data_IF_907678261829
#
_entry.id   IF_907678261829
#
_cell.length_a   1.000
_cell.length_b   1.000
_cell.length_c   1.000
_cell.angle_alpha   90.00
_cell.angle_beta   90.00
_cell.angle_gamma   90.00
#
_symmetry.space_group_name_H-M   'P 1'
#
loop_
_entity.id
_entity.type
_entity.pdbx_description
1 polymer ?
#
# COMPACT_ATOMS: atom_id res chain seq x y z
N UNK A 1 28.13 0.36 -0.70
CA UNK A 1 27.08 0.16 -0.23
C UNK A 1 26.91 0.57 1.11
N UNK A 2 25.73 0.72 1.92
CA UNK A 2 26.18 1.12 3.41
C UNK A 2 26.73 0.68 4.42
N UNK A 3 26.49 0.95 5.57
CA UNK A 3 26.79 0.44 6.69
C UNK A 3 26.78 -0.78 6.92
N UNK A 4 25.31 -1.04 6.92
CA UNK A 4 24.80 -2.16 7.58
C UNK A 4 23.94 -3.36 6.08
N UNK A 5 24.86 -3.26 4.96
CA UNK A 5 24.50 -3.59 4.17
C UNK A 5 25.02 -5.21 4.09
N UNK A 6 24.15 -6.34 3.42
CA UNK A 6 24.59 -7.92 3.71
C UNK A 6 25.99 -7.81 2.07
N UNK A 7 26.90 -9.22 2.61
CA UNK A 7 27.96 -9.65 1.70
C UNK A 7 28.98 -8.66 1.51
N UNK A 8 29.70 -9.14 0.48
CA UNK A 8 31.09 -8.39 0.02
C UNK A 8 30.62 -7.68 -1.28
N UNK A 9 30.58 -6.73 -1.12
CA UNK A 9 30.47 -5.38 -1.65
C UNK A 9 31.06 -6.12 -3.42
N UNK A 10 30.57 -6.70 -4.59
CA UNK A 10 31.43 -6.83 -5.95
C UNK A 10 31.44 -5.68 -6.91
N UNK A 11 31.45 -5.73 -8.09
CA UNK A 11 31.79 -4.65 -9.04
C UNK A 11 30.68 -3.56 -9.43
N UNK A 12 29.42 -4.91 -9.75
CA UNK A 12 27.97 -4.33 -9.91
C UNK A 12 27.67 -3.24 -8.45
N UNK A 13 27.92 -4.18 -6.97
CA UNK A 13 27.73 -3.18 -6.32
C UNK A 13 28.74 -1.93 -6.28
N UNK A 14 29.63 -2.01 -6.69
CA UNK A 14 30.46 -0.77 -6.53
C UNK A 14 30.01 0.19 -7.51
N UNK A 15 29.53 -0.03 -8.67
CA UNK A 15 28.79 0.73 -9.90
C UNK A 15 27.68 1.76 -9.28
N UNK A 16 26.66 0.45 -8.84
CA UNK A 16 25.37 0.41 -7.81
C UNK A 16 25.79 1.84 -6.94
N UNK A 17 26.71 1.74 -5.98
CA UNK A 17 27.10 2.77 -5.29
C UNK A 17 27.42 4.18 -6.02
N UNK A 18 27.99 3.55 -6.80
CA UNK A 18 28.57 4.97 -7.79
C UNK A 18 27.54 5.52 -8.09
N UNK A 19 26.81 5.25 -8.73
CA UNK A 19 25.19 6.11 -8.96
C UNK A 19 24.50 6.17 -8.11
N UNK A 20 24.15 6.07 -6.68
CA UNK A 20 23.88 6.71 -5.73
C UNK A 20 24.20 7.81 -5.34
N UNK A 21 26.11 7.77 -5.14
CA UNK A 21 26.31 8.71 -4.63
C UNK A 21 26.36 9.78 -5.61
N UNK A 22 26.59 9.78 -6.80
CA UNK A 22 26.62 10.79 -7.53
C UNK A 22 25.26 11.13 -8.05
N UNK A 23 24.10 10.78 -8.20
CA UNK A 23 22.48 10.91 -8.08
C UNK A 23 22.25 11.74 -6.55
N UNK A 24 22.91 11.63 -5.46
CA UNK A 24 22.79 12.06 -4.17
C UNK A 24 21.74 11.56 -3.68
N UNK A 25 21.55 10.06 -3.93
CA UNK A 25 20.49 8.61 -3.25
C UNK A 25 21.33 7.91 -1.77
N UNK A 26 20.23 7.68 -1.03
CA UNK A 26 20.96 7.14 -0.23
C UNK A 26 20.02 5.81 -0.31
N UNK A 27 20.47 4.47 0.18
CA UNK A 27 20.64 3.11 -0.26
C UNK A 27 19.39 2.81 0.93
N UNK A 28 18.43 2.32 0.95
CA UNK A 28 17.54 2.36 2.23
C UNK A 28 17.81 0.64 2.65
N UNK A 29 17.96 -0.04 1.92
CA UNK A 29 18.69 -1.74 2.64
C UNK A 29 19.64 -1.58 3.36
N UNK A 30 20.45 -0.50 3.12
CA UNK A 30 22.16 -0.60 3.77
C UNK A 30 21.99 0.37 4.75
N UNK A 31 21.22 1.15 5.38
CA UNK A 31 21.44 2.00 6.52
C UNK A 31 20.54 1.58 8.02
N UNK A 32 19.84 0.76 8.03
CA UNK A 32 19.05 0.73 9.04
C UNK A 32 19.80 -1.18 9.54
N UNK A 33 19.95 -1.33 11.11
CA UNK A 33 20.81 -2.46 11.48
C UNK A 33 19.30 -3.83 11.44
N UNK A 34 19.41 -4.37 10.75
CA UNK A 34 18.84 -5.62 10.72
C UNK A 34 19.26 -6.69 11.03
N UNK A 35 18.64 -7.63 11.02
CA UNK A 35 19.41 -9.02 10.99
C UNK A 35 19.31 -9.41 9.69
N UNK A 36 20.09 -10.29 9.29
CA UNK A 36 20.40 -11.11 7.73
C UNK A 36 19.29 -11.57 7.20
N UNK A 37 18.63 -12.33 8.27
CA UNK A 37 16.58 -12.79 7.16
C UNK A 37 15.93 -11.33 7.09
N UNK A 38 15.91 -10.10 7.43
CA UNK A 38 15.30 -8.78 6.98
C UNK A 38 16.50 -8.10 6.05
N UNK A 39 17.73 -8.81 5.25
CA UNK A 39 18.31 -7.95 4.46
C UNK A 39 18.64 -8.95 3.08
N UNK A 40 18.79 -9.87 3.61
CA UNK A 40 18.36 -10.99 2.43
C UNK A 40 17.26 -10.76 1.31
N UNK A 41 17.65 -10.77 0.02
CA UNK A 41 16.48 -10.12 -1.13
C UNK A 41 16.10 -10.90 -2.10
N UNK A 42 17.26 -12.06 -2.13
CA UNK A 42 17.19 -13.44 -3.38
C UNK A 42 18.05 -15.15 -1.97
N UNK A 43 17.60 -15.66 -2.70
CA UNK A 43 17.65 -16.84 -2.02
C UNK A 43 17.83 -18.22 -2.49
N UNK A 44 19.20 -18.25 -3.36
CA UNK A 44 19.52 -19.57 -4.62
C UNK A 44 18.18 -21.00 -4.39
N UNK A 45 18.37 -21.26 -5.34
CA UNK A 45 16.79 -22.59 -5.48
C UNK A 45 17.60 -23.73 -4.08
N UNK A 46 18.93 -24.00 -4.12
CA UNK A 46 19.41 -24.71 -3.12
C UNK A 46 19.42 -24.53 -1.71
N UNK A 47 18.90 -23.45 -1.39
CA UNK A 47 18.48 -22.06 -0.37
C UNK A 47 20.14 -22.01 0.03
N UNK A 48 21.37 -22.43 -0.49
CA UNK A 48 22.49 -22.26 0.83
C UNK A 48 22.89 -20.55 0.32
N UNK A 49 22.73 -20.07 -0.84
CA UNK A 49 23.27 -18.89 -1.33
C UNK A 49 22.07 -17.59 -0.83
N UNK A 50 22.85 -16.61 -0.29
CA UNK A 50 21.60 -15.45 0.60
C UNK A 50 22.11 -14.07 -0.07
N UNK A 51 21.82 -13.56 -1.32
CA UNK A 51 22.07 -11.95 -1.36
C UNK A 51 21.23 -10.81 -1.23
N UNK A 52 21.93 -9.42 -1.26
CA UNK A 52 21.43 -8.69 -1.02
C UNK A 52 21.35 -7.68 -2.66
N UNK A 53 20.64 -8.23 -3.31
CA UNK A 53 20.70 -7.57 -4.70
C UNK A 53 19.20 -6.75 -5.42
N UNK A 54 18.54 -6.64 -4.12
CA UNK A 54 17.48 -5.73 -4.55
C UNK A 54 17.24 -4.30 -3.22
N UNK A 55 17.02 -3.08 -3.77
CA UNK A 55 17.45 -2.13 -3.66
C UNK A 55 16.22 -0.76 -3.36
N UNK A 56 15.74 -0.41 -2.28
CA UNK A 56 15.14 0.72 -2.36
C UNK A 56 16.12 2.10 -2.41
N UNK A 57 15.93 2.68 -2.97
CA UNK A 57 16.62 4.24 -2.88
C UNK A 57 15.85 5.16 -2.74
N UNK A 58 16.36 6.36 -1.93
CA UNK A 58 15.39 7.56 -1.72
C UNK A 58 16.36 8.87 -1.74
N UNK A 59 16.21 9.52 -2.72
CA UNK A 59 16.92 11.43 -3.07
C UNK A 59 17.59 11.52 -1.20
N UNK A 60 18.23 11.88 -1.08
CA UNK A 60 19.08 12.48 0.47
C UNK A 60 18.57 13.45 1.37
N UNK A 61 17.64 14.52 0.33
CA UNK A 61 17.13 15.74 1.09
C UNK A 61 15.83 14.82 1.44
N UNK A 62 15.21 13.75 1.35
CA UNK A 62 13.81 13.06 1.87
C UNK A 62 14.82 11.64 2.60
N UNK A 63 15.96 11.60 3.03
CA UNK A 63 16.56 10.34 3.96
C UNK A 63 15.80 10.17 5.01
N UNK A 64 15.01 11.38 5.74
CA UNK A 64 14.66 11.61 7.04
C UNK A 64 13.01 10.90 6.92
N UNK A 65 12.33 10.99 5.92
CA UNK A 65 11.33 10.46 5.37
C UNK A 65 11.13 8.95 5.63
N UNK A 66 12.36 8.11 5.38
CA UNK A 66 12.07 6.81 5.72
C UNK A 66 12.30 6.20 7.03
N UNK A 67 11.57 5.55 7.08
CA UNK A 67 12.02 5.19 8.80
C UNK A 67 12.06 3.37 9.22
N UNK A 68 11.99 2.79 7.77
CA UNK A 68 12.49 1.35 7.54
C UNK A 68 12.72 0.72 6.49
N UNK A 69 13.95 -0.04 5.55
CA UNK A 69 13.23 -0.72 4.58
C UNK A 69 13.89 -1.98 5.39
N UNK A 70 12.96 -3.32 4.94
CA UNK A 70 13.42 -4.58 5.37
C UNK A 70 12.67 -5.65 4.39
N UNK A 71 13.14 -6.59 4.34
CA UNK A 71 12.75 -7.68 3.40
C UNK A 71 11.56 -7.80 4.49
N UNK A 72 10.15 -8.97 3.75
CA UNK A 72 9.03 -9.11 4.52
C UNK A 72 9.21 -11.02 4.19
N UNK A 73 9.58 -11.60 5.12
CA UNK A 73 9.79 -12.77 4.96
C UNK A 73 8.45 -14.10 5.36
N UNK A 74 7.31 -13.25 5.80
CA UNK A 74 5.90 -13.98 6.25
C UNK A 74 5.36 -13.58 4.48
N UNK A 75 5.64 -13.05 3.55
CA UNK A 75 4.88 -13.34 2.37
C UNK A 75 5.42 -13.89 1.69
N UNK A 76 4.87 -15.01 1.00
CA UNK A 76 5.32 -16.19 0.35
C UNK A 76 4.76 -15.26 -1.34
N UNK A 77 5.87 -15.41 -2.39
CA UNK A 77 5.59 -14.67 -3.88
C UNK A 77 5.77 -16.10 -4.75
N UNK A 78 6.34 -17.14 -4.03
CA UNK A 78 6.72 -18.65 -5.16
C UNK A 78 7.96 -17.60 -5.83
N UNK A 79 8.57 -17.06 -6.00
CA UNK A 79 10.21 -17.00 -6.19
C UNK A 79 11.17 -17.19 -5.54
N UNK A 80 12.42 -17.04 -5.81
CA UNK A 80 13.73 -17.00 -5.07
C UNK A 80 13.54 -15.74 -4.67
N UNK A 81 13.16 -14.42 -5.08
CA UNK A 81 13.14 -13.26 -4.33
C UNK A 81 12.17 -13.04 -3.31
N UNK A 82 12.67 -12.39 -2.31
CA UNK A 82 11.89 -11.76 -1.23
C UNK A 82 11.14 -10.36 -1.32
N UNK A 83 10.02 -10.33 -0.96
CA UNK A 83 9.18 -8.55 -1.17
C UNK A 83 10.34 -8.24 -0.17
N UNK A 84 11.07 -6.67 -0.76
CA UNK A 84 11.73 -6.09 -0.39
C UNK A 84 10.47 -4.35 0.57
N UNK A 85 10.53 -4.18 1.54
CA UNK A 85 9.28 -2.97 1.79
C UNK A 85 10.66 -2.02 2.52
N UNK A 86 9.79 -0.77 2.04
CA UNK A 86 9.83 0.70 2.51
C UNK A 86 8.62 1.04 3.41
N UNK A 87 9.29 1.63 4.72
CA UNK A 87 7.73 2.50 5.36
C UNK A 87 8.63 4.12 5.63
N UNK A 88 7.53 4.54 5.19
CA UNK A 88 7.84 5.71 4.66
C UNK A 88 7.09 6.68 6.10
N UNK A 89 7.33 7.72 6.21
CA UNK A 89 6.82 9.50 6.91
C UNK A 89 6.27 10.85 6.19
N UNK A 90 5.73 10.34 5.35
CA UNK A 90 5.73 12.03 4.21
C UNK A 90 5.25 12.91 5.07
N UNK A 91 5.84 14.29 5.35
CA UNK A 91 5.12 15.51 5.95
C UNK A 91 4.68 16.22 4.51
N UNK A 92 3.72 15.94 4.17
CA UNK A 92 3.22 16.69 2.94
C UNK A 92 2.67 18.41 3.49
N UNK A 93 3.07 19.14 2.64
CA UNK A 93 2.33 20.47 2.87
C UNK A 93 1.04 20.17 2.12
N UNK A 94 -0.11 20.92 2.67
CA UNK A 94 -1.55 20.98 1.80
C UNK A 94 -1.34 22.19 1.41
N UNK A 95 -1.45 22.19 -0.22
CA UNK A 95 -1.73 23.00 -1.03
C UNK A 95 -3.23 23.08 -0.91
N UNK A 96 -3.89 24.46 -0.50
CA UNK A 96 -4.90 24.79 -0.88
C UNK A 96 -5.47 25.32 -2.44
N UNK A 97 -5.55 24.28 -3.05
CA UNK A 97 -6.32 25.11 -4.17
C UNK A 97 -7.63 25.88 -3.16
N UNK A 98 -7.17 26.82 -4.31
CA UNK A 98 -8.75 27.89 -3.71
C UNK A 98 -9.73 27.54 -4.26
N UNK A 99 -10.00 26.94 -4.18
CA UNK A 99 -11.62 26.36 -4.68
C UNK A 99 -12.30 26.56 -3.09
N UNK A 100 -13.55 27.31 -3.81
CA UNK A 100 -14.54 27.80 -2.57
C UNK A 100 -15.44 26.52 -2.19
N UNK A 101 -14.94 25.43 -1.68
CA UNK A 101 -16.51 24.49 -1.33
C UNK A 101 -17.05 25.32 -0.59
N UNK A 102 -17.72 25.91 -1.40
CA UNK A 102 -19.43 26.84 -0.73
C UNK A 102 -19.86 25.10 -0.45
N UNK A 103 -19.70 24.85 1.04
CA UNK A 103 -20.18 23.87 1.37
C UNK A 103 -22.23 24.23 0.93
N UNK A 104 -22.53 23.58 0.04
CA UNK A 104 -23.97 23.28 -0.66
C UNK A 104 -25.01 23.08 -0.04
N UNK A 105 -25.62 24.10 1.34
CA UNK A 105 -26.49 24.34 2.11
C UNK A 105 -27.94 24.01 1.00
N UNK A 106 -27.49 22.25 1.02
CA UNK A 106 -28.88 21.85 0.17
C UNK A 106 -30.61 22.13 1.70
N UNK A 107 -31.06 22.95 0.60
CA UNK A 107 -32.55 22.91 0.88
C UNK A 107 -33.27 22.41 1.45
N UNK A 108 -33.69 22.04 2.72
CA UNK A 108 -34.27 21.61 3.54
C UNK A 108 -35.68 21.41 3.76
N UNK A 109 -36.45 22.78 2.79
CA UNK A 109 -37.73 23.16 3.06
C UNK A 109 -38.23 22.01 1.80
N UNK A 110 -37.94 20.79 1.17
CA UNK A 110 -38.73 19.69 0.53
C UNK A 110 -38.79 18.65 1.66
N UNK A 111 -38.43 19.04 2.72
CA UNK A 111 -37.84 17.14 3.85
C UNK A 111 -38.87 17.56 4.68
N UNK A 112 -39.39 18.52 4.56
CA UNK A 112 -40.83 19.14 5.26
C UNK A 112 -42.11 18.68 4.88
N UNK A 113 -42.10 18.79 4.24
CA UNK A 113 -43.81 18.43 2.44
C UNK A 113 -43.75 16.68 2.58
N UNK A 114 -44.79 16.28 3.38
CA UNK A 114 -45.08 14.98 3.83
C UNK A 114 -45.93 14.13 2.44
N UNK A 115 -46.04 15.24 1.77
CA UNK A 115 -46.30 13.89 0.52
C UNK A 115 -45.17 14.02 -0.27
N UNK A 116 -43.87 14.56 -0.52
CA UNK A 116 -42.56 14.51 -0.99
C UNK A 116 -42.25 13.11 -0.18
N UNK A 117 -42.22 13.38 1.11
CA UNK A 117 -41.36 12.62 1.68
C UNK A 117 -42.06 10.61 1.50
N UNK A 118 -43.58 10.90 1.86
CA UNK A 118 -44.10 9.60 1.14
C UNK A 118 -43.66 8.98 -0.34
N UNK A 119 -43.73 9.85 -1.34
CA UNK A 119 -43.78 9.29 -2.49
C UNK A 119 -42.17 9.15 -2.57
N UNK A 120 -41.31 9.50 -1.82
CA UNK A 120 -39.78 9.06 -2.30
C UNK A 120 -39.84 7.79 -1.15
N UNK A 121 -40.76 7.28 0.26
CA UNK A 121 -40.73 6.57 0.40
C UNK A 121 -41.23 5.25 -0.17
N UNK A 122 -41.95 5.13 -0.99
CA UNK A 122 -42.42 4.50 -1.91
C UNK A 122 -41.53 4.31 -3.06
N UNK A 123 -41.18 4.60 -3.63
CA UNK A 123 -39.91 4.59 -4.56
C UNK A 123 -38.61 3.97 -4.19
N UNK A 124 -38.68 4.22 -2.95
CA UNK A 124 -37.30 3.62 -2.32
C UNK A 124 -37.44 1.79 -2.18
N UNK A 125 -38.91 1.72 -1.30
CA UNK A 125 -39.19 0.62 -1.34
C UNK A 125 -39.73 -0.09 -1.82
N UNK A 126 -39.93 0.08 -3.73
CA UNK A 126 -39.92 -0.53 -4.42
C UNK A 126 -38.65 -1.04 -5.15
N UNK A 127 -37.90 0.28 -5.66
CA UNK A 127 -36.23 -0.53 -6.04
C UNK A 127 -35.52 -1.24 -5.24
N UNK A 128 -35.69 -1.50 -4.18
CA UNK A 128 -35.45 -2.31 -2.96
C UNK A 128 -36.28 -4.02 -2.73
N UNK A 129 -37.20 -3.71 -3.29
CA UNK A 129 -38.51 -4.55 -3.42
C UNK A 129 -37.75 -5.99 -4.01
N UNK A 130 -36.80 -5.84 -4.77
CA UNK A 130 -36.21 -6.93 -5.64
C UNK A 130 -35.24 -7.69 -5.36
N UNK A 131 -34.56 -7.01 -4.21
CA UNK A 131 -33.32 -7.85 -3.40
C UNK A 131 -34.31 -8.47 -2.22
N UNK A 132 -35.45 -8.71 -1.80
CA UNK A 132 -35.86 -9.29 -0.96
C UNK A 132 -36.80 -10.84 -1.71
N UNK A 133 -37.22 -10.33 -2.77
CA UNK A 133 -37.35 -11.41 -3.30
C UNK A 133 -36.55 -12.78 -3.94
N UNK A 134 -35.13 -11.96 -3.75
CA UNK A 134 -34.27 -13.40 -4.12
C UNK A 134 -33.57 -13.72 -3.20
N UNK A 135 -33.78 -12.88 -1.94
CA UNK A 135 -33.44 -13.78 -0.45
C UNK A 135 -34.17 -14.91 -0.05
N UNK A 136 -35.77 -14.92 0.07
CA UNK A 136 -36.35 -15.55 -0.23
C UNK A 136 -36.84 -17.02 -1.21
N UNK A 137 -35.96 -16.62 -2.34
CA UNK A 137 -35.88 -18.12 -3.34
C UNK A 137 -34.92 -19.38 -2.70
N UNK A 138 -33.40 -18.45 -2.29
CA UNK A 138 -32.55 -19.18 -1.90
C UNK A 138 -32.94 -19.85 -0.75
N UNK A 139 -33.43 -19.40 0.59
CA UNK A 139 -34.10 -20.58 1.70
C UNK A 139 -35.25 -21.24 1.33
N UNK A 140 -35.85 -21.53 0.10
CA UNK A 140 -36.22 -23.08 -0.06
C UNK A 140 -35.52 -23.58 -0.74
N UNK A 141 -34.80 -23.44 -1.45
CA UNK A 141 -33.75 -24.40 -2.47
C UNK A 141 -32.79 -25.25 -1.26
N UNK A 142 -32.95 -25.08 -0.05
CA UNK A 142 -31.93 -26.03 0.73
C UNK A 142 -32.75 -26.94 2.15
N UNK A 143 -34.31 -27.30 1.56
CA UNK A 143 -35.15 -28.15 2.27
C UNK A 143 -35.28 -29.00 1.40
N UNK A 144 -35.16 -29.85 0.34
CA UNK A 144 -35.22 -31.18 -0.16
C UNK A 144 -34.20 -31.22 -0.67
N UNK A 145 -33.32 -32.34 0.36
CA UNK A 145 -32.79 -33.57 -0.23
C UNK A 145 -31.76 -34.26 0.70
#
# INVERSE_FOLDING_TARGET
MGRHGLGKRNENGERFANLCAFNKLVIGGTIFPHQRIHKTTWTSPDHTTQNQIDHICINKTFRRTIEDVRTKRGADIASDHHLLVAKTKLKLKKHWTMGRTISQKFNKVFLQDTNKLNKFKIDLSNKFQVFHAQSNKSIKSQGTS
#
